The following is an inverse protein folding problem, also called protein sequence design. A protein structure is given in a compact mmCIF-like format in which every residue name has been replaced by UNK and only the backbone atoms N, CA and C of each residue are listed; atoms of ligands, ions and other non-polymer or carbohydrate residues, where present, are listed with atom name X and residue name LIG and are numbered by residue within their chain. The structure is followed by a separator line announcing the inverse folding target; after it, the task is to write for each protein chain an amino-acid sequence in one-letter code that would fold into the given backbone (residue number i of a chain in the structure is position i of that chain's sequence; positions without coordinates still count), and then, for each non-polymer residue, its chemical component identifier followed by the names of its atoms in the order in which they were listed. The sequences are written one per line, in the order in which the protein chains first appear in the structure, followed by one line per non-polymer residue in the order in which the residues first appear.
data_IF_765105045575
#
_entry.id   IF_765105045575
#
_cell.length_a   1.000
_cell.length_b   1.000
_cell.length_c   1.000
_cell.angle_alpha   90.00
_cell.angle_beta   90.00
_cell.angle_gamma   90.00
#
_symmetry.space_group_name_H-M   'P 1'
#
loop_
_entity.id
_entity.type
_entity.pdbx_description
1 polymer ?
#
# COMPACT_ATOMS: atom_id res chain seq x y z
N UNK A 1 51.37 2.89 17.41
CA UNK A 1 52.55 1.98 16.71
C UNK A 1 52.32 2.16 15.38
N UNK A 2 53.36 2.88 14.97
CA UNK A 2 52.99 2.94 13.60
C UNK A 2 53.94 1.80 12.40
N UNK A 3 53.23 1.46 11.39
CA UNK A 3 54.14 1.70 10.70
C UNK A 3 53.66 1.74 8.99
N UNK A 4 53.83 2.97 8.65
CA UNK A 4 53.50 3.02 6.91
C UNK A 4 54.82 2.50 6.34
N UNK A 5 54.49 1.75 5.38
CA UNK A 5 55.95 0.98 4.03
C UNK A 5 55.46 1.51 3.15
N UNK A 6 56.18 2.59 2.13
CA UNK A 6 56.35 3.33 1.24
C UNK A 6 57.41 2.52 0.61
N UNK A 7 57.68 1.62 -0.70
CA UNK A 7 58.76 0.60 -1.24
C UNK A 7 58.87 2.17 -2.27
N UNK A 8 60.25 2.96 -2.97
CA UNK A 8 60.75 4.00 -3.68
C UNK A 8 61.03 2.93 -5.01
N UNK A 9 60.81 3.44 -6.45
CA UNK A 9 61.88 3.48 -7.11
C UNK A 9 62.49 2.30 -7.84
N UNK A 10 62.24 2.54 -9.22
CA UNK A 10 63.18 2.21 -10.42
C UNK A 10 62.47 2.66 -11.36
N UNK A 11 64.02 3.65 -11.85
CA UNK A 11 63.93 4.33 -12.92
C UNK A 11 65.25 3.83 -13.95
N UNK A 12 64.56 3.45 -15.24
CA UNK A 12 66.00 3.24 -16.10
C UNK A 12 65.40 4.17 -17.65
N UNK A 13 65.62 4.80 -17.97
CA UNK A 13 66.11 5.36 -19.54
C UNK A 13 66.21 4.32 -20.13
N UNK A 14 66.19 4.59 -21.50
CA UNK A 14 66.36 4.17 -22.91
C UNK A 14 65.45 4.75 -24.06
N UNK A 15 66.68 4.60 -24.94
CA UNK A 15 66.47 5.62 -26.22
C UNK A 15 65.54 5.28 -27.46
N UNK A 16 64.82 6.11 -27.99
CA UNK A 16 63.98 6.18 -29.35
C UNK A 16 64.43 5.32 -30.37
N UNK A 17 62.40 4.91 -30.50
CA UNK A 17 62.37 4.36 -32.35
C UNK A 17 61.17 4.72 -33.08
N UNK A 18 61.82 5.76 -33.96
CA UNK A 18 60.81 6.13 -34.83
C UNK A 18 59.99 4.90 -35.81
N UNK A 19 58.76 4.75 -35.52
CA UNK A 19 57.85 4.08 -36.52
C UNK A 19 56.97 4.94 -37.13
N UNK A 20 57.19 5.55 -38.86
CA UNK A 20 55.87 5.64 -39.32
C UNK A 20 54.96 4.63 -39.90
N UNK A 21 53.69 4.61 -39.03
CA UNK A 21 53.07 3.90 -39.58
C UNK A 21 51.34 5.05 -40.18
N UNK A 22 51.01 4.57 -40.83
CA UNK A 22 49.87 5.48 -42.01
C UNK A 22 48.68 5.64 -41.05
N UNK A 23 48.15 6.74 -41.85
CA UNK A 23 46.44 7.14 -41.06
C UNK A 23 45.78 6.52 -42.25
N UNK A 24 45.27 5.24 -41.50
CA UNK A 24 44.26 4.57 -41.91
C UNK A 24 42.84 5.09 -40.96
N UNK A 25 42.10 6.13 -41.23
CA UNK A 25 41.27 6.53 -40.07
C UNK A 25 40.18 5.91 -41.10
N UNK A 26 39.84 4.65 -40.23
CA UNK A 26 38.67 3.31 -39.36
C UNK A 26 38.02 4.09 -38.70
N UNK A 27 36.63 4.53 -38.05
CA UNK A 27 36.14 4.92 -37.80
C UNK A 27 35.05 3.62 -37.03
N UNK A 28 35.69 2.84 -35.67
CA UNK A 28 35.70 2.41 -35.24
C UNK A 28 34.39 2.91 -33.90
N UNK A 29 34.43 3.92 -33.81
CA UNK A 29 33.60 4.58 -32.89
C UNK A 29 31.85 4.57 -33.13
N UNK A 30 31.80 4.34 -33.97
CA UNK A 30 30.23 4.68 -35.07
C UNK A 30 29.67 2.82 -34.61
N UNK A 31 30.26 1.99 -35.17
CA UNK A 31 29.85 0.65 -35.26
C UNK A 31 29.94 0.11 -34.10
N UNK A 32 30.28 0.38 -32.55
CA UNK A 32 30.64 -0.17 -31.72
C UNK A 32 29.71 0.80 -30.54
N UNK A 33 29.02 1.92 -30.89
CA UNK A 33 27.82 2.45 -29.92
C UNK A 33 26.54 1.77 -30.82
N UNK A 34 26.52 1.60 -32.04
CA UNK A 34 25.18 0.78 -32.18
C UNK A 34 25.02 -0.40 -32.04
N UNK A 35 26.31 -1.18 -32.11
CA UNK A 35 26.12 -2.75 -30.87
C UNK A 35 25.79 -2.87 -29.85
N UNK A 36 26.55 -2.08 -28.89
CA UNK A 36 26.22 -1.67 -27.63
C UNK A 36 24.78 -1.23 -27.19
N UNK A 37 24.36 -0.45 -27.99
CA UNK A 37 22.97 -0.17 -27.83
C UNK A 37 21.24 -1.04 -28.46
N UNK A 38 22.26 -2.24 -29.11
CA UNK A 38 21.60 -3.02 -29.87
C UNK A 38 21.13 -4.43 -28.48
N UNK A 39 22.59 -4.45 -28.19
CA UNK A 39 22.96 -5.45 -27.33
C UNK A 39 21.76 -5.20 -26.01
N UNK A 40 22.11 -3.83 -25.63
CA UNK A 40 21.70 -3.30 -24.19
C UNK A 40 19.86 -3.49 -24.62
N UNK A 41 19.01 -3.13 -25.47
CA UNK A 41 18.10 -2.85 -25.90
C UNK A 41 17.70 -4.52 -26.00
N UNK A 42 18.41 -5.33 -26.37
CA UNK A 42 17.99 -6.73 -26.21
C UNK A 42 17.95 -7.17 -24.98
N UNK A 43 19.09 -7.11 -23.92
CA UNK A 43 18.72 -7.43 -22.29
C UNK A 43 17.84 -6.89 -21.59
N UNK A 44 18.04 -5.61 -22.09
CA UNK A 44 16.31 -4.89 -21.48
C UNK A 44 15.05 -5.27 -21.60
N UNK A 45 15.29 -5.78 -23.21
CA UNK A 45 13.96 -6.86 -23.09
C UNK A 45 13.71 -7.97 -22.78
N UNK A 46 14.61 -8.62 -22.84
CA UNK A 46 15.00 -9.76 -22.22
C UNK A 46 14.74 -9.81 -20.37
N UNK A 47 15.51 -9.13 -19.68
CA UNK A 47 14.63 -8.72 -18.61
C UNK A 47 13.44 -8.12 -18.22
N UNK A 48 13.14 -7.13 -18.71
CA UNK A 48 11.55 -6.94 -19.05
C UNK A 48 10.91 -8.44 -19.08
N UNK A 49 11.28 -9.29 -19.87
CA UNK A 49 9.89 -10.22 -20.01
C UNK A 49 10.24 -11.44 -19.34
N UNK A 50 11.35 -11.71 -18.33
CA UNK A 50 11.33 -12.34 -16.89
C UNK A 50 11.12 -11.58 -15.81
N UNK A 51 11.54 -10.33 -15.99
CA UNK A 51 10.97 -9.24 -14.19
C UNK A 51 10.62 -8.04 -14.77
N UNK A 52 8.90 -8.22 -15.11
CA UNK A 52 8.55 -7.06 -15.91
C UNK A 52 7.91 -6.07 -14.58
N UNK A 53 7.84 -4.92 -15.17
CA UNK A 53 7.47 -3.61 -14.11
C UNK A 53 6.03 -3.49 -14.21
N UNK A 54 5.76 -3.76 -13.14
CA UNK A 54 4.23 -3.61 -12.26
C UNK A 54 3.78 -2.60 -11.64
N UNK A 55 4.50 -2.09 -11.43
CA UNK A 55 4.13 -0.73 -10.21
C UNK A 55 2.86 0.09 -11.53
N UNK A 56 2.42 0.38 -12.34
CA UNK A 56 1.26 1.14 -13.04
C UNK A 56 0.31 -0.39 -12.99
N UNK A 57 0.43 -1.03 -12.87
CA UNK A 57 -0.70 -2.02 -13.10
C UNK A 57 -1.61 -1.99 -11.00
N UNK A 58 -0.35 -1.84 -10.50
CA UNK A 58 -0.58 -1.81 -9.15
C UNK A 58 -1.42 -0.69 -9.05
N UNK A 59 -1.60 0.37 -9.48
CA UNK A 59 -2.66 1.75 -9.02
C UNK A 59 -3.73 1.22 -10.50
N UNK A 60 -3.51 0.58 -11.18
CA UNK A 60 -4.80 0.15 -12.25
C UNK A 60 -5.71 -0.23 -11.07
N UNK A 61 -5.51 -1.61 -10.28
CA UNK A 61 -5.98 -2.17 -9.62
C UNK A 61 -5.94 -2.15 -8.00
N UNK A 62 -6.25 -0.74 -8.06
CA UNK A 62 -6.42 -0.02 -6.67
C UNK A 62 -8.07 -0.47 -6.53
N UNK A 63 -8.64 -0.81 -5.28
CA UNK A 63 -9.55 -0.94 -5.31
C UNK A 63 -10.33 -0.43 -3.58
N UNK A 64 -11.08 0.77 -3.40
CA UNK A 64 -11.39 1.30 -2.13
C UNK A 64 -12.11 0.23 -1.61
N UNK A 65 -11.98 0.24 0.01
CA UNK A 65 -12.77 -0.61 0.83
C UNK A 65 -12.09 -0.82 2.67
N UNK A 66 -12.51 -1.42 3.53
CA UNK A 66 -11.97 -1.07 5.07
C UNK A 66 -10.79 -2.31 4.96
N UNK A 67 -9.89 -2.02 5.74
CA UNK A 67 -8.85 -2.55 5.59
C UNK A 67 -8.38 -2.78 6.88
N UNK A 68 -7.55 -4.35 7.27
CA UNK A 68 -7.44 -4.25 9.07
C UNK A 68 -6.11 -4.27 8.85
N UNK A 69 -5.39 -3.99 10.10
CA UNK A 69 -3.82 -4.38 9.96
C UNK A 69 -2.77 -4.44 11.25
N UNK A 70 -2.42 -5.03 11.81
CA UNK A 70 -1.93 -5.35 12.86
C UNK A 70 -0.48 -4.49 12.77
N UNK A 71 -0.62 -3.53 13.81
CA UNK A 71 0.13 -3.01 13.75
C UNK A 71 1.42 -2.85 15.27
N UNK A 72 2.60 -2.22 15.44
CA UNK A 72 3.01 -2.21 16.54
C UNK A 72 2.78 -0.89 17.28
N UNK A 73 2.70 -0.11 16.15
CA UNK A 73 2.59 1.61 17.10
C UNK A 73 1.17 1.49 17.82
N UNK A 74 1.01 2.23 18.55
CA UNK A 74 -0.25 2.93 19.18
C UNK A 74 -0.95 3.64 18.69
N UNK A 75 -2.56 4.00 18.82
CA UNK A 75 -3.07 4.89 18.36
C UNK A 75 -2.76 6.39 17.89
N UNK A 76 -1.73 6.74 19.35
CA UNK A 76 -1.56 7.97 19.24
C UNK A 76 -0.02 8.31 18.48
N UNK A 77 0.67 7.32 18.02
CA UNK A 77 1.36 7.58 17.14
C UNK A 77 1.18 7.76 15.63
N UNK A 78 -0.58 7.04 15.24
CA UNK A 78 -0.75 7.36 13.75
C UNK A 78 -1.35 8.71 14.16
N UNK A 79 -2.34 9.09 15.10
CA UNK A 79 -2.63 10.53 15.57
C UNK A 79 -1.43 11.83 15.36
N UNK A 80 -0.34 11.56 16.06
CA UNK A 80 0.79 12.36 15.84
C UNK A 80 1.13 12.41 14.34
N UNK A 81 1.33 11.42 13.81
CA UNK A 81 1.95 11.12 12.15
C UNK A 81 1.13 11.63 10.66
N UNK A 82 -0.73 11.54 11.71
CA UNK A 82 -1.67 12.07 10.43
C UNK A 82 -1.90 10.88 10.09
N UNK A 83 -1.83 9.76 10.30
CA UNK A 83 -2.11 8.17 9.83
C UNK A 83 -0.90 7.71 9.28
N UNK A 84 -1.09 6.79 7.96
CA UNK A 84 -0.18 6.25 7.36
C UNK A 84 0.16 6.90 6.52
N UNK A 85 1.69 7.14 6.25
CA UNK A 85 2.25 8.29 5.40
C UNK A 85 2.64 6.67 4.58
N UNK A 86 2.63 7.00 2.92
CA UNK A 86 3.40 6.43 1.68
C UNK A 86 4.55 5.67 1.93
N UNK A 87 5.09 4.60 1.99
CA UNK A 87 6.13 4.31 2.28
C UNK A 87 7.72 4.91 1.23
N UNK A 88 7.69 5.23 -0.02
CA UNK A 88 7.62 5.14 -1.05
C UNK A 88 7.63 6.32 -1.52
N UNK A 89 7.95 7.36 -2.48
CA UNK A 89 7.37 8.09 -3.51
C UNK A 89 6.76 7.34 -4.86
N UNK A 90 5.28 8.50 -5.26
CA UNK A 90 5.07 7.24 -6.51
C UNK A 90 5.92 6.48 -7.14
N UNK A 91 7.13 7.66 -7.99
CA UNK A 91 8.11 7.22 -8.70
C UNK A 91 8.64 6.19 -9.00
N UNK A 92 9.16 5.66 -7.43
CA UNK A 92 9.16 4.19 -6.74
C UNK A 92 8.34 2.99 -6.76
N UNK A 93 7.07 3.50 -6.85
CA UNK A 93 5.91 2.68 -6.82
C UNK A 93 5.71 2.37 -8.33
N UNK A 94 5.91 3.00 -9.12
CA UNK A 94 5.48 2.93 -10.95
C UNK A 94 6.32 2.24 -11.67
N UNK A 95 8.04 1.97 -10.65
CA UNK A 95 9.28 0.93 -11.59
C UNK A 95 8.88 -0.42 -10.99
N UNK A 96 8.17 -0.47 -10.12
CA UNK A 96 8.63 -1.73 -9.31
C UNK A 96 8.34 -2.80 -10.35
N UNK A 97 8.75 -4.24 -10.06
CA UNK A 97 9.04 -5.37 -11.22
C UNK A 97 8.43 -6.48 -10.32
N UNK A 98 8.32 -7.14 -10.63
CA UNK A 98 7.61 -8.61 -10.08
C UNK A 98 8.31 -8.95 -8.90
N UNK A 99 9.90 -9.24 -9.11
CA UNK A 99 11.04 -9.68 -7.89
C UNK A 99 11.11 -8.64 -6.76
N UNK A 100 10.38 -7.51 -7.07
CA UNK A 100 10.43 -6.46 -5.71
C UNK A 100 8.79 -6.86 -5.19
N UNK A 101 8.08 -7.40 -5.68
CA UNK A 101 6.81 -7.78 -5.04
C UNK A 101 7.08 -9.02 -4.39
N UNK A 102 7.61 -10.21 -5.10
CA UNK A 102 7.82 -11.23 -4.33
C UNK A 102 9.45 -11.02 -3.11
N UNK A 103 10.16 -10.41 -3.07
CA UNK A 103 11.05 -10.24 -2.10
C UNK A 103 10.29 -9.44 -1.15
N UNK A 104 9.14 -8.64 -1.24
CA UNK A 104 8.68 -7.97 0.07
C UNK A 104 7.68 -8.78 0.51
N UNK A 105 6.90 -9.33 -0.36
CA UNK A 105 6.00 -10.30 0.36
C UNK A 105 6.84 -11.91 1.64
N UNK A 106 7.71 -12.22 0.51
CA UNK A 106 8.56 -13.54 1.29
C UNK A 106 9.82 -12.97 2.49
N UNK A 107 10.19 -11.66 2.12
CA UNK A 107 11.27 -11.15 3.25
C UNK A 107 11.06 -9.75 3.86
N UNK A 108 9.81 -8.85 3.20
CA UNK A 108 9.78 -7.51 3.59
C UNK A 108 10.73 -7.07 3.92
N UNK A 109 11.59 -7.13 2.13
CA UNK A 109 12.30 -6.42 1.76
C UNK A 109 12.03 -5.38 0.97
N UNK A 110 13.06 -4.27 1.16
CA UNK A 110 12.06 -2.73 0.91
C UNK A 110 10.94 -2.12 0.91
N UNK A 111 10.09 -2.56 2.02
CA UNK A 111 8.55 -2.43 1.52
C UNK A 111 8.12 -1.28 1.32
N UNK A 112 7.56 -1.22 0.29
CA UNK A 112 7.19 0.06 -0.53
C UNK A 112 5.59 0.55 -0.15
N UNK A 113 4.87 -0.29 0.44
CA UNK A 113 3.21 -0.39 0.98
C UNK A 113 3.00 -0.91 2.31
N UNK A 114 1.68 -0.64 2.95
CA UNK A 114 1.67 -1.14 3.79
C UNK A 114 0.47 -2.69 3.74
N UNK A 115 1.45 -3.81 4.02
CA UNK A 115 0.18 -4.55 3.89
C UNK A 115 -0.97 -4.85 5.12
N UNK A 116 -2.07 -5.15 4.39
CA UNK A 116 -3.42 -5.36 5.03
C UNK A 116 -4.24 -6.42 5.12
N UNK A 117 -4.93 -6.71 5.42
CA UNK A 117 -6.08 -7.48 5.23
C UNK A 117 -7.28 -6.82 4.71
N UNK A 118 -8.44 -7.86 4.64
CA UNK A 118 -9.58 -7.51 3.72
C UNK A 118 -10.63 -8.05 4.67
N UNK A 119 -9.88 -8.75 5.49
CA UNK A 119 -11.33 -9.29 6.35
C UNK A 119 -10.72 -10.00 7.45
N UNK A 120 -11.65 -10.31 8.58
CA UNK A 120 -11.36 -10.94 10.05
C UNK A 120 -10.58 -12.37 9.69
N UNK A 121 -10.56 -12.72 9.30
CA UNK A 121 -10.06 -14.34 8.62
C UNK A 121 -9.29 -14.69 7.89
N UNK A 122 -8.65 -13.74 7.21
CA UNK A 122 -7.28 -13.21 6.89
C UNK A 122 -6.48 -12.84 7.49
N UNK A 123 -6.65 -11.57 8.37
CA UNK A 123 -6.43 -10.89 9.73
C UNK A 123 -5.84 -12.03 10.63
N UNK A 124 -6.88 -13.34 11.16
CA UNK A 124 -6.34 -14.45 12.12
C UNK A 124 -5.81 -14.99 11.48
N UNK A 125 -5.30 -15.64 9.62
CA UNK A 125 -4.68 -16.51 9.63
C UNK A 125 -3.36 -15.56 9.77
N UNK A 126 -3.09 -14.51 9.36
CA UNK A 126 -2.13 -13.96 9.19
C UNK A 126 -1.30 -13.51 11.06
N UNK A 127 -2.27 -13.50 12.15
CA UNK A 127 -1.75 -13.37 13.27
C UNK A 127 -1.05 -15.00 13.61
N UNK A 128 -1.70 -16.02 13.44
CA UNK A 128 -1.43 -17.36 13.68
C UNK A 128 -0.06 -17.38 13.00
N UNK A 129 0.16 -17.45 11.55
CA UNK A 129 1.56 -17.38 11.13
C UNK A 129 2.57 -17.15 11.27
N UNK A 130 2.36 -15.53 12.08
CA UNK A 130 3.03 -14.30 12.16
C UNK A 130 3.31 -14.45 13.61
N UNK A 131 2.64 -15.41 14.72
CA UNK A 131 2.37 -15.11 16.28
C UNK A 131 3.27 -14.58 17.08
N UNK A 132 4.43 -14.53 16.98
CA UNK A 132 6.12 -13.73 17.03
C UNK A 132 5.76 -12.36 17.18
N UNK A 133 5.02 -11.91 16.03
CA UNK A 133 5.58 -10.63 15.75
C UNK A 133 4.44 -9.90 15.51
N UNK A 134 3.09 -10.77 16.12
CA UNK A 134 1.74 -10.12 16.02
C UNK A 134 1.06 -10.06 17.59
N UNK A 135 1.77 -10.84 18.46
CA UNK A 135 0.95 -11.10 20.13
C UNK A 135 0.62 -9.98 20.93
N UNK A 136 1.87 -9.04 20.90
CA UNK A 136 1.65 -7.53 21.15
C UNK A 136 1.15 -6.55 20.61
N UNK A 137 0.63 -6.58 19.65
CA UNK A 137 0.34 -5.80 18.81
C UNK A 137 -1.24 -5.15 18.33
N UNK A 138 -1.39 -3.69 18.06
CA UNK A 138 -2.55 -3.20 18.03
C UNK A 138 -3.33 -4.02 16.71
N UNK A 139 -4.48 -4.05 16.76
CA UNK A 139 -5.56 -4.04 15.16
C UNK A 139 -6.14 -2.93 14.78
N UNK A 140 -5.50 -2.22 14.12
CA UNK A 140 -5.82 -1.19 13.54
C UNK A 140 -6.80 -1.55 12.14
N UNK A 141 -8.11 -0.61 12.41
CA UNK A 141 -9.12 -0.70 10.99
C UNK A 141 -9.08 1.17 10.40
N UNK A 142 -9.61 0.75 8.98
CA UNK A 142 -9.13 2.00 8.19
C UNK A 142 -10.16 1.77 7.21
N UNK A 143 -10.63 2.69 6.45
CA UNK A 143 -10.92 2.74 5.03
C UNK A 143 -9.46 3.41 4.26
N UNK A 144 -9.66 2.89 2.75
CA UNK A 144 -9.07 3.20 2.35
C UNK A 144 -9.06 2.88 0.66
N UNK A 145 -7.63 2.50 -0.05
CA UNK A 145 -7.64 2.38 -1.24
C UNK A 145 -6.73 1.11 -1.23
N UNK A 146 -6.71 0.52 -1.53
CA UNK A 146 -5.38 -1.20 -2.19
C UNK A 146 -5.58 -1.71 -2.78
N UNK A 147 -4.30 -3.01 -3.33
CA UNK A 147 -4.49 -3.46 -4.09
C UNK A 147 -4.10 -4.94 -3.99
N UNK A 148 -4.90 -5.79 -3.89
CA UNK A 148 -4.45 -7.41 -3.71
C UNK A 148 -3.46 -7.94 -4.44
N UNK A 149 -2.46 -8.43 -3.88
CA UNK A 149 -1.45 -8.57 -4.13
C UNK A 149 -1.47 -10.25 -5.51
N UNK A 150 -2.54 -10.82 -4.51
CA UNK A 150 -2.71 -11.83 -5.53
C UNK A 150 -3.27 -11.75 -6.34
N UNK A 151 -4.24 -10.55 -6.58
CA UNK A 151 -5.12 -10.27 -7.74
C UNK A 151 -4.38 -9.73 -9.24
N UNK A 152 -3.18 -8.76 -8.46
CA UNK A 152 -1.93 -8.48 -9.00
C UNK A 152 -1.44 -9.48 -10.06
N UNK A 153 -0.76 -10.20 -8.92
CA UNK A 153 -0.04 -11.25 -9.74
C UNK A 153 -0.81 -11.99 -11.14
N UNK A 154 -1.74 -12.32 -10.53
CA UNK A 154 -2.87 -12.78 -11.49
C UNK A 154 -2.95 -12.54 -12.85
N UNK A 155 -3.69 -11.02 -12.66
CA UNK A 155 -3.74 -9.82 -13.57
C UNK A 155 -2.48 -9.84 -14.28
N UNK A 156 -0.77 -10.30 -13.97
CA UNK A 156 0.18 -9.72 -14.26
C UNK A 156 0.94 -10.95 -15.02
N UNK A 157 0.54 -12.33 -14.76
CA UNK A 157 1.12 -13.38 -15.20
C UNK A 157 1.96 -13.82 -14.31
N UNK A 158 2.00 -13.17 -13.01
CA UNK A 158 3.00 -14.04 -11.90
C UNK A 158 2.64 -15.44 -11.36
N UNK A 159 3.06 -15.96 -10.88
CA UNK A 159 2.83 -17.57 -10.32
C UNK A 159 2.48 -17.43 -9.33
N UNK A 160 1.32 -17.58 -8.36
CA UNK A 160 0.86 -17.86 -7.23
C UNK A 160 2.01 -18.55 -6.34
N UNK A 161 2.33 -18.12 -5.20
CA UNK A 161 3.15 -18.98 -4.27
C UNK A 161 2.61 -19.03 -2.54
N UNK A 162 3.23 -20.09 -1.83
CA UNK A 162 2.68 -20.18 -0.84
C UNK A 162 2.72 -19.06 0.32
N UNK A 163 3.18 -17.91 0.21
CA UNK A 163 2.60 -16.81 0.66
C UNK A 163 1.45 -15.62 -0.10
N UNK A 164 0.70 -16.34 -0.71
CA UNK A 164 -0.28 -15.69 -1.41
C UNK A 164 -1.82 -16.30 -0.09
N UNK A 165 -1.71 -17.15 0.16
CA UNK A 165 -2.14 -17.67 1.48
C UNK A 165 -3.03 -16.75 2.55
N UNK A 166 -1.67 -15.63 2.50
CA UNK A 166 -1.98 -14.64 3.35
C UNK A 166 -3.05 -13.28 3.07
N UNK A 167 -3.41 -13.61 1.28
CA UNK A 167 -4.43 -12.77 1.12
C UNK A 167 -4.05 -11.30 1.22
N UNK A 168 -2.85 -10.73 1.29
CA UNK A 168 -2.37 -9.34 1.67
C UNK A 168 -3.15 -8.35 0.36
N UNK A 169 -3.00 -7.69 0.55
CA UNK A 169 -3.33 -5.86 0.32
C UNK A 169 -2.48 -4.94 0.71
N UNK A 170 -2.07 -4.38 -0.64
CA UNK A 170 -1.40 -3.27 -0.23
C UNK A 170 -1.65 -2.27 -0.38
N UNK A 171 -1.05 -1.19 0.39
CA UNK A 171 -1.78 -0.06 0.74
C UNK A 171 -0.01 1.15 0.09
N UNK A 172 -0.47 1.76 -0.57
CA UNK A 172 0.48 2.67 -1.20
C UNK A 172 0.78 3.89 -1.29
N UNK A 173 -0.58 4.82 -1.29
CA UNK A 173 -1.04 6.09 -1.50
C UNK A 173 -0.50 6.80 0.44
N UNK A 174 -0.71 5.62 0.90
CA UNK A 174 -0.89 6.60 2.52
C UNK A 174 -2.44 6.60 2.87
N UNK A 175 -3.05 6.46 4.72
CA UNK A 175 -4.20 6.79 5.17
C UNK A 175 -4.13 7.62 5.77
N UNK A 176 -5.11 8.93 5.66
CA UNK A 176 -5.23 9.93 6.46
C UNK A 176 -5.67 9.31 7.95
N UNK A 177 -5.17 10.12 8.90
CA UNK A 177 -5.88 9.79 10.41
C UNK A 177 -7.23 9.78 10.36
N UNK A 178 -8.23 10.54 9.95
CA UNK A 178 -9.63 10.83 10.25
C UNK A 178 -10.23 9.04 9.05
N UNK A 179 -8.95 8.61 8.51
CA UNK A 179 -10.01 7.61 8.10
C UNK A 179 -9.71 6.21 8.70
N UNK A 180 -9.04 6.39 9.86
CA UNK A 180 -8.76 5.13 10.71
C UNK A 180 -9.99 5.53 11.67
N UNK A 181 -10.93 3.89 11.60
CA UNK A 181 -12.27 4.22 12.48
C UNK A 181 -12.00 3.08 13.62
N UNK A 182 -11.23 2.14 13.67
CA UNK A 182 -11.25 1.87 14.97
C UNK A 182 -9.89 0.89 15.24
N UNK A 183 -9.53 1.18 16.62
CA UNK A 183 -8.44 0.32 17.75
C UNK A 183 -8.65 -0.22 18.39
N UNK A 184 -7.92 -1.35 18.49
CA UNK A 184 -8.02 -2.40 19.59
C UNK A 184 -6.75 -2.66 20.11
N UNK A 185 -6.86 -2.55 21.68
CA UNK A 185 -5.44 -2.70 22.51
C UNK A 185 -5.26 -4.39 21.90
N UNK A 186 -3.83 -4.54 22.50
CA UNK A 186 -3.38 -6.10 22.71
C UNK A 186 -4.16 -6.59 23.55
N UNK A 187 -4.05 -5.94 24.57
CA UNK A 187 -4.55 -6.94 26.27
C UNK A 187 -6.98 -7.26 25.12
N UNK A 188 -7.14 -6.49 24.84
CA UNK A 188 -8.58 -7.17 24.59
C UNK A 188 -8.64 -7.07 23.10
N UNK A 189 -7.76 -8.07 22.24
CA UNK A 189 -7.59 -8.58 20.88
C UNK A 189 -8.30 -9.82 20.78
N UNK A 190 -7.95 -10.87 21.37
CA UNK A 190 -8.63 -12.06 21.58
C UNK A 190 -9.82 -12.33 21.71
N UNK A 191 -10.49 -11.20 22.59
CA UNK A 191 -11.94 -11.05 22.92
C UNK A 191 -12.73 -10.47 21.62
N UNK A 192 -11.93 -9.74 21.31
CA UNK A 192 -12.25 -8.77 20.04
C UNK A 192 -12.27 -9.94 18.51
N UNK A 193 -11.69 -10.25 18.74
CA UNK A 193 -11.43 -11.73 17.47
C UNK A 193 -12.33 -12.57 17.20
N UNK A 194 -12.94 -13.06 19.14
CA UNK A 194 -13.93 -13.78 19.48
C UNK A 194 -15.23 -13.21 19.00
N UNK A 195 -15.46 -11.84 18.68
CA UNK A 195 -17.07 -11.08 18.48
C UNK A 195 -16.92 -10.36 19.75
N UNK A 196 -16.73 -10.53 20.94
CA UNK A 196 -16.75 -9.65 21.81
C UNK A 196 -16.57 -8.19 21.73
N UNK A 197 -17.82 -6.99 22.86
CA UNK A 197 -17.72 -5.84 22.09
C UNK A 197 -16.70 -5.49 23.35
N UNK A 198 -15.51 -4.67 22.85
CA UNK A 198 -14.92 -3.91 23.19
C UNK A 198 -14.89 -2.34 23.52
N UNK A 199 -13.89 -1.83 24.09
CA UNK A 199 -13.66 -0.24 23.79
C UNK A 199 -12.99 -0.27 22.46
N UNK A 200 -13.56 1.02 21.54
CA UNK A 200 -12.53 1.85 20.45
C UNK A 200 -11.69 2.57 20.97
N UNK A 201 -10.44 2.00 21.03
CA UNK A 201 -9.29 3.22 21.01
C UNK A 201 -9.59 4.66 20.68
N UNK A 202 -10.22 4.44 19.21
CA UNK A 202 -10.04 5.76 18.05
C UNK A 202 -10.62 6.74 18.75
N UNK A 203 -11.71 6.35 19.66
CA UNK A 203 -12.57 7.54 20.16
C UNK A 203 -12.00 8.34 20.88
N UNK A 204 -11.00 8.13 21.90
CA UNK A 204 -9.97 9.46 22.23
C UNK A 204 -9.25 10.37 21.49
N UNK A 205 -9.64 10.04 20.38
CA UNK A 205 -8.68 11.57 19.64
C UNK A 205 -9.92 11.33 18.28
N UNK A 206 -10.97 10.52 18.04
CA UNK A 206 -11.52 11.54 17.25
C UNK A 206 -13.59 10.83 17.90
N UNK A 207 -13.73 12.06 18.36
CA UNK A 207 -15.15 11.84 19.61
C UNK A 207 -16.29 11.40 18.22
N UNK A 208 -16.25 11.70 17.20
CA UNK A 208 -17.02 11.12 16.09
C UNK A 208 -17.37 9.98 16.17
N UNK A 209 -17.01 8.58 16.35
CA UNK A 209 -16.43 7.62 16.29
C UNK A 209 -16.75 6.92 17.52
N UNK A 210 -17.86 5.61 16.92
CA UNK A 210 -18.60 5.48 18.78
C UNK A 210 -16.89 4.71 19.68
N UNK A 211 -17.96 4.22 21.01
CA UNK A 211 -16.64 4.14 21.81
C UNK A 211 -16.36 3.20 21.96
N UNK A 212 -17.56 1.77 21.37
CA UNK A 212 -17.21 0.61 21.40
C UNK A 212 -17.47 -0.11 19.99
N UNK A 213 -16.97 -1.45 20.03
CA UNK A 213 -17.06 -1.98 18.72
C UNK A 213 -16.72 -3.49 19.06
N UNK A 214 -17.99 -4.41 18.19
CA UNK A 214 -17.66 -6.34 17.52
C UNK A 214 -16.57 -5.63 16.22
N UNK A 215 -16.15 -7.00 16.05
CA UNK A 215 -15.69 -6.99 14.99
C UNK A 215 -16.43 -7.01 13.81
N UNK A 216 -17.94 -7.63 13.98
CA UNK A 216 -18.70 -7.61 12.88
C UNK A 216 -18.99 -6.14 12.46
N UNK A 217 -18.51 -5.22 13.56
CA UNK A 217 -19.25 -3.81 12.97
C UNK A 217 -18.48 -3.18 12.22
N UNK A 218 -17.15 -4.09 12.01
CA UNK A 218 -16.32 -3.05 11.03
C UNK A 218 -15.95 -4.43 10.17
N UNK A 219 -16.44 -5.03 9.86
CA UNK A 219 -15.81 -6.31 8.81
C UNK A 219 -16.28 -6.04 7.72
N UNK A 220 -17.09 -4.99 7.20
CA UNK A 220 -16.90 -4.77 5.79
C UNK A 220 -17.05 -3.69 5.61
N UNK A 221 -17.61 -2.54 4.57
CA UNK A 221 -17.91 -1.20 4.01
C UNK A 221 -19.70 -1.36 4.37
N UNK A 222 -20.19 -1.82 4.54
CA UNK A 222 -22.20 -1.64 4.83
C UNK A 222 -21.98 -2.26 6.26
N UNK A 223 -21.44 -2.89 7.17
CA UNK A 223 -20.83 -3.22 8.49
C UNK A 223 -21.05 -2.15 9.21
N UNK A 224 -19.94 -1.38 8.53
CA UNK A 224 -19.00 -0.22 9.32
C UNK A 224 -19.97 1.50 9.01
N UNK A 225 -20.34 1.59 7.84
CA UNK A 225 -21.55 2.48 7.59
C UNK A 225 -22.91 2.09 8.44
N UNK A 226 -23.26 1.00 8.80
CA UNK A 226 -24.66 0.65 9.76
C UNK A 226 -24.27 0.84 11.22
N UNK A 227 -22.81 0.41 11.49
CA UNK A 227 -22.58 0.83 13.17
C UNK A 227 -22.45 2.38 13.03
N UNK A 228 -21.65 3.01 12.39
CA UNK A 228 -21.99 4.42 12.31
C UNK A 228 -23.21 5.27 12.34
N UNK A 229 -24.15 4.73 11.72
CA UNK A 229 -25.38 5.09 12.03
C UNK A 229 -26.03 4.91 12.97
N UNK A 230 -25.81 3.64 13.43
CA UNK A 230 -26.44 3.27 15.18
C UNK A 230 -26.25 4.22 15.83
N UNK A 231 -24.96 4.41 16.13
CA UNK A 231 -24.48 5.57 16.84
C UNK A 231 -24.45 6.72 16.86
N UNK A 232 -25.24 7.33 15.99
CA UNK A 232 -25.24 8.54 15.16
C UNK A 232 -24.17 9.70 15.20
N UNK A 233 -22.97 8.70 14.48
CA UNK A 233 -21.76 8.97 14.45
C UNK A 233 -21.89 10.10 12.95
N UNK A 234 -22.94 11.15 12.69
CA UNK A 234 -22.44 11.41 11.22
C UNK A 234 -21.94 11.90 10.57
N UNK A 235 -20.66 12.85 11.28
CA UNK A 235 -19.21 13.23 10.80
C UNK A 235 -18.63 11.94 10.02
N UNK A 236 -18.13 10.99 10.82
CA UNK A 236 -17.30 9.92 10.47
C UNK A 236 -18.09 9.44 9.52
N UNK A 237 -19.37 9.18 9.33
CA UNK A 237 -20.59 8.65 8.31
C UNK A 237 -20.72 8.96 7.08
N UNK A 238 -20.64 10.18 6.57
CA UNK A 238 -20.44 11.47 5.87
C UNK A 238 -18.99 10.89 5.19
N UNK A 239 -18.07 11.43 5.72
CA UNK A 239 -16.71 10.97 5.44
C UNK A 239 -16.31 9.37 5.10
N UNK A 240 -16.60 8.18 6.03
CA UNK A 240 -16.76 6.75 5.26
C UNK A 240 -17.34 6.94 3.88
N UNK A 241 -19.04 7.29 3.40
CA UNK A 241 -19.39 7.33 2.82
C UNK A 241 -18.82 8.28 1.28
N UNK A 242 -18.45 9.10 1.64
CA UNK A 242 -17.33 10.16 0.42
C UNK A 242 -16.22 9.08 -0.21
N UNK A 243 -15.52 7.95 0.73
CA UNK A 243 -14.41 7.77 0.14
C UNK A 243 -14.90 6.88 -0.52
N UNK A 244 -16.08 5.73 0.23
CA UNK A 244 -16.06 4.65 -0.54
C UNK A 244 -17.24 4.90 -1.31
N UNK A 245 -17.75 5.65 -1.74
CA UNK A 245 -18.72 5.61 -2.24
C UNK A 245 -18.74 6.74 -3.61
N UNK A 246 -18.06 7.82 -3.62
CA UNK A 246 -18.08 9.25 -4.40
C UNK A 246 -17.61 8.89 -5.99
N UNK A 247 -18.50 9.00 -6.56
CA UNK A 247 -18.75 9.09 -8.41
C UNK A 247 -19.18 7.58 -8.47
N UNK A 248 -19.23 6.96 -7.95
CA UNK A 248 -19.93 5.54 -8.25
C UNK A 248 -21.38 5.89 -8.94
N UNK A 249 -22.08 4.75 -9.42
CA UNK A 249 -23.76 4.75 -10.33
C UNK A 249 -24.29 4.53 -8.71
N UNK A 250 -25.65 4.96 -8.85
CA UNK A 250 -26.84 4.07 -7.88
C UNK A 250 -26.66 2.74 -8.12
N UNK A 251 -26.55 2.46 -9.22
CA UNK A 251 -26.65 0.49 -9.46
C UNK A 251 -25.54 -0.03 -8.83
N UNK A 252 -24.46 0.47 -8.79
CA UNK A 252 -22.89 0.21 -8.04
C UNK A 252 -23.49 0.28 -6.66
N UNK A 253 -23.79 2.13 -6.54
CA UNK A 253 -23.84 1.23 -5.03
C UNK A 253 -24.92 0.74 -4.04
N UNK A 254 -25.95 0.28 -4.80
CA UNK A 254 -27.15 -0.23 -4.39
C UNK A 254 -26.86 -2.13 -4.84
N UNK A 255 -25.70 -2.31 -5.70
CA UNK A 255 -24.93 -3.65 -5.29
C UNK A 255 -24.12 -4.00 -4.11
N UNK A 256 -23.00 -3.09 -4.23
CA UNK A 256 -22.36 -2.71 -2.93
C UNK A 256 -23.14 -2.65 -1.56
N UNK A 257 -23.70 -2.01 -1.32
CA UNK A 257 -24.95 -2.41 -0.24
C UNK A 257 -26.15 -3.28 0.10
N UNK A 258 -25.89 -4.43 -0.81
CA UNK A 258 -26.92 -5.93 -0.96
C UNK A 258 -28.16 -5.71 -0.95
N UNK A 259 -28.31 -4.20 -1.45
CA UNK A 259 -30.13 -3.89 -1.77
C UNK A 259 -30.38 -3.83 -0.56
N UNK A 260 -29.67 -3.08 0.70
CA UNK A 260 -30.39 -2.25 1.89
C UNK A 260 -30.70 -0.98 1.67
N UNK A 261 -32.22 -0.84 0.88
CA UNK A 261 -32.70 0.23 0.86
C UNK A 261 -32.94 1.53 1.83
N UNK A 262 -32.37 1.16 3.31
CA UNK A 262 -32.81 2.15 4.21
C UNK A 262 -30.70 2.81 4.11
N UNK A 263 -30.17 2.00 4.51
CA UNK A 263 -28.61 2.39 3.56
C UNK A 263 -28.28 3.04 2.54
N UNK A 264 -28.92 2.47 1.51
CA UNK A 264 -28.82 3.27 0.43
C UNK A 264 -29.27 4.95 1.01
N UNK A 265 -30.07 5.08 0.92
CA UNK A 265 -31.10 6.33 1.13
C UNK A 265 -30.00 7.32 2.05
N UNK A 266 -29.70 6.81 2.99
CA UNK A 266 -28.69 7.27 3.82
C UNK A 266 -27.45 7.76 3.59
N UNK A 267 -26.87 7.08 2.42
CA UNK A 267 -25.51 6.92 1.82
C UNK A 267 -26.21 8.23 0.66
N UNK A 268 -26.94 8.25 0.04
CA UNK A 268 -27.51 9.10 -1.14
C UNK A 268 -27.86 10.28 -0.45
N UNK A 269 -28.10 10.55 0.88
CA UNK A 269 -28.07 11.66 1.68
C UNK A 269 -26.73 12.43 1.81
N UNK A 270 -26.17 11.46 2.73
CA UNK A 270 -24.78 11.65 2.59
C UNK A 270 -23.76 12.38 2.08
N UNK A 271 -23.45 12.23 0.35
CA UNK A 271 -23.40 12.57 -0.52
C UNK A 271 -24.09 13.92 -1.37
N UNK A 272 -24.89 13.85 -1.45
CA UNK A 272 -25.22 15.24 -1.37
C UNK A 272 -25.29 16.28 -0.56
N UNK A 273 -24.83 16.61 0.43
CA UNK A 273 -24.62 17.04 1.62
C UNK A 273 -23.31 17.52 1.31
N UNK A 274 -22.48 17.04 0.93
CA UNK A 274 -21.14 17.23 0.18
C UNK A 274 -20.98 17.89 -0.96
N UNK A 275 -21.42 17.55 -2.11
CA UNK A 275 -21.95 18.30 -3.53
C UNK A 275 -22.39 19.84 -3.44
N UNK A 276 -23.29 19.91 -1.95
CA UNK A 276 -23.59 20.91 -2.12
C UNK A 276 -22.70 21.71 -0.84
N UNK A 277 -21.97 21.46 -0.32
CA UNK A 277 -20.82 22.29 0.03
C UNK A 277 -19.53 22.98 -0.56
N UNK A 278 -19.54 22.01 -1.45
CA UNK A 278 -18.32 22.42 -2.87
C UNK A 278 -19.11 23.81 -4.01
N UNK A 279 -20.54 23.71 -3.65
CA UNK A 279 -20.89 25.02 -4.95
C UNK A 279 -20.07 26.11 -3.83
N UNK A 280 -19.52 27.06 -5.36
CA UNK A 280 -18.86 28.41 -4.77
C UNK A 280 -19.85 28.99 -3.84
N UNK A 281 -20.18 29.47 -2.76
CA UNK A 281 -20.79 30.80 -2.07
C UNK A 281 -20.30 31.94 -3.57
N UNK A 282 -20.77 32.45 -4.43
CA UNK A 282 -20.96 33.07 -5.24
C UNK A 282 -21.15 34.68 -4.27
N UNK A 283 -20.11 34.95 -4.15
CA UNK A 283 -20.34 36.59 -3.13
C UNK A 283 -21.07 37.37 -3.74
N UNK A 284 -22.26 37.71 -3.64
CA UNK A 284 -22.64 38.72 -4.09
C UNK A 284 -22.01 40.11 -3.49
#
# INVERSE_FOLDING_TARGET
MFSKLTIFKGASSGKSLKQQANKSSFSTAKVHMGFKERVFKLTDKLFNMYNPVIGKEMFKHERTGVFMRVDGRDPSAFHKEGGLKPRVDQKRIEVLTFEDVINYQRFNLNPFGWGCCKSFSDLLAFINNNKSHADSRWIIVFYGTGTSLLDLKLRTGIESDGYDMETEYIVTRGVPFDNMVAATSPNSREKFMEGALVPNVMHNYNPSLPKVLRKEDISSGIHLLTWLLKHNSEEAFVRACTHLYKGKSEETINIMLEGDTVLFAAVKAALKTVDQQQEPRIKM
#
